data_IF_438376755308
#
_entry.id   IF_438376755308
#
_cell.length_a   1.000
_cell.length_b   1.000
_cell.length_c   1.000
_cell.angle_alpha   90.00
_cell.angle_beta   90.00
_cell.angle_gamma   90.00
#
_symmetry.space_group_name_H-M   'P 1'
#
loop_
_entity.id
_entity.type
_entity.pdbx_description
1 polymer ?
#
# COMPACT_ATOMS: atom_id res chain seq x y z
N UNK A 1 -16.44 7.60 -14.67
CA UNK A 1 -15.40 7.27 -15.34
C UNK A 1 -14.50 8.38 -15.75
N UNK A 2 -13.01 8.72 -15.41
CA UNK A 2 -12.22 9.67 -15.52
C UNK A 2 -11.50 9.05 -16.95
N UNK A 3 -11.20 9.73 -17.90
CA UNK A 3 -10.44 9.48 -19.22
C UNK A 3 -9.32 10.05 -19.13
N UNK A 4 -8.00 9.97 -19.53
CA UNK A 4 -6.83 10.65 -19.86
C UNK A 4 -7.11 10.68 -21.00
N UNK A 5 -5.95 11.44 -21.44
CA UNK A 5 -5.30 11.43 -22.82
C UNK A 5 -4.02 10.95 -23.34
N UNK A 6 -3.50 11.22 -21.69
CA UNK A 6 -2.08 10.65 -21.77
C UNK A 6 -1.48 9.66 -20.45
N UNK A 7 -0.78 8.55 -20.92
CA UNK A 7 -0.37 7.92 -19.87
C UNK A 7 0.27 8.67 -18.55
N UNK A 8 -0.03 8.68 -17.39
CA UNK A 8 0.84 9.64 -16.51
C UNK A 8 1.27 8.13 -15.27
N UNK A 9 1.06 7.42 -15.61
CA UNK A 9 1.57 6.08 -14.68
C UNK A 9 0.63 5.96 -13.57
N UNK A 10 0.69 4.93 -12.69
CA UNK A 10 -0.38 4.42 -11.94
C UNK A 10 -0.33 5.68 -10.79
N UNK A 11 0.95 6.11 -9.92
CA UNK A 11 0.65 7.20 -9.01
C UNK A 11 -0.28 8.42 -9.77
N UNK A 12 0.15 9.02 -11.20
CA UNK A 12 -0.58 10.17 -11.71
C UNK A 12 -1.92 9.88 -11.74
N UNK A 13 -2.51 8.60 -12.12
CA UNK A 13 -3.77 7.97 -12.24
C UNK A 13 -4.23 8.12 -11.02
N UNK A 14 -4.24 7.44 -10.38
CA UNK A 14 -4.56 7.74 -8.36
C UNK A 14 -5.07 8.95 -8.15
N UNK A 15 -3.65 9.59 -8.22
CA UNK A 15 -3.83 11.08 -7.96
C UNK A 15 -5.19 11.86 -8.51
N UNK A 16 -5.47 11.59 -9.82
CA UNK A 16 -6.39 12.68 -10.51
C UNK A 16 -7.74 11.89 -10.04
N UNK A 17 -7.27 10.24 -9.40
CA UNK A 17 -9.02 9.62 -9.44
C UNK A 17 -9.40 10.49 -7.81
N UNK A 18 -8.14 10.57 -7.28
CA UNK A 18 -8.53 10.95 -5.47
C UNK A 18 -9.33 12.32 -5.98
N UNK A 19 -8.35 13.41 -6.95
CA UNK A 19 -8.98 14.54 -6.58
C UNK A 19 -10.27 15.09 -6.55
N UNK A 20 -10.70 13.94 -7.87
CA UNK A 20 -12.10 13.71 -8.31
C UNK A 20 -12.98 13.06 -7.84
N UNK A 21 -12.76 12.39 -6.37
CA UNK A 21 -13.73 11.81 -6.28
C UNK A 21 -14.55 12.29 -5.26
N UNK A 22 -15.89 12.29 -4.87
CA UNK A 22 -16.88 12.83 -4.45
C UNK A 22 -17.15 12.41 -3.31
N UNK A 23 -16.62 11.45 -2.43
CA UNK A 23 -17.11 10.72 -1.05
C UNK A 23 -15.88 10.94 -0.49
N UNK A 24 -15.63 10.87 1.04
CA UNK A 24 -15.07 10.88 1.89
C UNK A 24 -14.15 9.56 2.10
N UNK A 25 -14.35 8.58 1.34
CA UNK A 25 -14.35 7.11 1.99
C UNK A 25 -13.79 6.86 0.52
N UNK A 26 -12.75 6.42 0.33
CA UNK A 26 -11.96 6.04 -1.18
C UNK A 26 -11.72 4.56 -0.71
N UNK A 27 -12.25 3.55 -1.96
CA UNK A 27 -11.80 2.40 -1.95
C UNK A 27 -11.27 1.96 -3.10
N UNK A 28 -9.94 1.47 -3.03
CA UNK A 28 -9.00 1.01 -3.87
C UNK A 28 -8.74 -0.32 -4.46
N UNK A 29 -9.11 -0.78 -5.61
CA UNK A 29 -8.95 -2.16 -6.10
C UNK A 29 -8.38 -2.19 -7.41
N UNK A 30 -7.69 -3.14 -7.95
CA UNK A 30 -7.23 -3.20 -9.48
C UNK A 30 -8.35 -3.89 -10.11
N UNK A 31 -8.38 -3.70 -11.41
CA UNK A 31 -9.19 -4.49 -12.03
C UNK A 31 -9.05 -5.74 -12.61
N UNK A 32 -8.13 -6.38 -12.70
CA UNK A 32 -7.80 -7.94 -12.46
C UNK A 32 -8.09 -8.54 -11.30
N UNK A 33 -8.34 -8.22 -9.69
CA UNK A 33 -8.32 -8.52 -8.31
C UNK A 33 -9.76 -8.77 -8.17
N UNK A 34 -10.63 -9.59 -7.35
CA UNK A 34 -11.49 -10.23 -6.92
C UNK A 34 -11.65 -9.56 -5.53
N UNK A 35 -12.79 -8.36 -4.74
CA UNK A 35 -13.52 -8.30 -4.01
C UNK A 35 -14.13 -9.15 -3.82
N UNK A 36 -13.62 -9.67 -2.26
CA UNK A 36 -14.57 -10.56 -1.58
C UNK A 36 -16.14 -9.60 -1.23
N UNK A 37 -17.17 -10.04 -1.13
CA UNK A 37 -18.65 -9.77 -0.92
C UNK A 37 -18.42 -8.57 0.90
N UNK A 38 -18.40 -9.44 1.71
CA UNK A 38 -18.38 -8.81 2.65
C UNK A 38 -17.35 -7.99 2.92
N UNK A 39 -16.40 -7.78 1.94
CA UNK A 39 -15.07 -6.31 2.02
C UNK A 39 -15.48 -5.03 2.88
N UNK A 40 -16.24 -4.08 2.35
CA UNK A 40 -16.93 -2.98 2.42
C UNK A 40 -17.53 -3.28 3.65
N UNK A 41 -18.44 -3.96 4.43
CA UNK A 41 -19.32 -4.01 5.42
C UNK A 41 -17.75 -4.03 6.56
N UNK A 42 -16.94 -4.99 6.50
CA UNK A 42 -16.15 -5.46 7.75
C UNK A 42 -15.29 -4.21 7.95
N UNK A 43 -14.76 -3.32 6.65
CA UNK A 43 -13.53 -1.99 6.95
C UNK A 43 -14.42 -1.03 7.29
N UNK A 44 -15.73 -1.11 7.00
CA UNK A 44 -16.30 0.23 7.30
C UNK A 44 -17.03 0.34 8.84
N UNK A 45 -17.54 -1.04 9.47
CA UNK A 45 -17.43 -1.29 10.44
C UNK A 45 -16.59 -1.42 11.25
N UNK A 46 -14.76 -0.96 11.03
CA UNK A 46 -14.23 -0.18 11.78
C UNK A 46 -13.74 0.80 11.92
N UNK A 47 -14.66 2.07 10.65
CA UNK A 47 -14.79 3.57 11.01
C UNK A 47 -15.87 3.41 12.22
N UNK A 48 -16.61 2.84 11.89
CA UNK A 48 -17.14 3.29 12.81
C UNK A 48 -17.34 2.97 14.08
N UNK A 49 -16.53 2.09 14.55
CA UNK A 49 -16.23 1.69 15.81
C UNK A 49 -14.79 2.59 16.28
N UNK A 50 -14.05 3.27 15.59
CA UNK A 50 -13.10 4.12 15.86
C UNK A 50 -13.00 5.44 14.50
N UNK A 51 -13.42 6.41 15.08
CA UNK A 51 -13.75 7.47 13.99
C UNK A 51 -12.09 8.22 13.41
N UNK A 52 -11.50 7.68 14.82
CA UNK A 52 -10.05 8.12 14.48
C UNK A 52 -8.96 7.58 13.45
N UNK A 53 -9.29 6.51 13.25
CA UNK A 53 -8.79 5.76 11.45
C UNK A 53 -8.82 6.43 10.32
N UNK A 54 -8.32 6.47 9.85
CA UNK A 54 -7.22 7.54 8.71
C UNK A 54 -7.65 6.34 7.65
N UNK A 55 -7.22 4.88 7.74
CA UNK A 55 -6.98 4.00 7.00
C UNK A 55 -7.26 2.84 7.07
N UNK A 56 -8.30 1.66 6.79
CA UNK A 56 -8.37 0.46 6.88
C UNK A 56 -8.15 -0.47 5.52
N UNK A 57 -6.96 -1.44 5.84
CA UNK A 57 -6.89 -2.39 5.02
C UNK A 57 -7.57 -4.16 5.10
N UNK A 58 -6.75 -4.85 4.64
CA UNK A 58 -7.08 -6.45 5.22
C UNK A 58 -6.67 -7.64 3.98
N UNK A 59 -6.39 -8.28 4.58
CA UNK A 59 -5.63 -10.04 4.08
C UNK A 59 -5.86 -10.10 2.51
N UNK A 60 -4.63 -10.53 1.83
CA UNK A 60 -5.41 -11.19 0.79
C UNK A 60 -4.73 -12.42 0.75
N UNK A 61 -5.42 -13.53 -0.43
CA UNK A 61 -5.07 -14.29 -1.28
C UNK A 61 -4.26 -14.05 -2.45
N UNK A 62 -3.69 -14.96 -3.05
CA UNK A 62 -3.09 -14.81 -4.16
C UNK A 62 -3.70 -16.07 -5.30
N UNK A 63 -4.13 -15.69 -6.65
CA UNK A 63 -4.58 -17.01 -7.24
C UNK A 63 -4.03 -16.73 -8.64
N UNK A 64 -4.06 -18.29 -9.27
CA UNK A 64 -3.31 -18.29 -10.89
C UNK A 64 -3.97 -19.11 -11.20
N UNK A 65 -4.46 -18.45 -12.65
CA UNK A 65 -5.13 -18.85 -13.62
C UNK A 65 -6.93 -18.63 -13.42
N UNK A 66 -7.10 -19.09 -12.37
CA UNK A 66 -8.38 -19.39 -11.85
C UNK A 66 -8.62 -18.87 -10.60
N UNK A 67 -9.48 -18.24 -9.84
CA UNK A 67 -9.72 -17.94 -8.25
C UNK A 67 -10.09 -19.21 -7.62
N UNK A 68 -9.74 -20.18 -7.53
CA UNK A 68 -9.79 -21.50 -6.85
C UNK A 68 -8.76 -21.89 -6.60
N UNK A 69 -7.60 -21.70 -7.61
CA UNK A 69 -6.48 -21.85 -7.24
C UNK A 69 -5.10 -20.86 -6.61
N UNK A 70 -6.07 -21.13 -5.62
CA UNK A 70 -5.19 -20.19 -4.11
C UNK A 70 -3.52 -20.69 -4.23
N UNK A 71 -2.55 -19.76 -4.33
CA UNK A 71 -1.00 -19.98 -4.54
C UNK A 71 -0.47 -19.55 -3.00
N UNK A 72 -1.09 -18.62 -2.63
CA UNK A 72 -0.54 -17.47 -1.14
C UNK A 72 -1.60 -16.89 -0.70
N UNK A 73 -0.97 -16.80 0.70
CA UNK A 73 -2.03 -15.80 1.40
C UNK A 73 -1.05 -14.55 2.40
N UNK A 74 -1.41 -13.75 1.42
CA UNK A 74 -0.05 -12.51 2.57
C UNK A 74 -1.30 -12.42 3.98
N UNK A 75 -0.43 -12.22 4.84
CA UNK A 75 -1.13 -11.86 6.14
C UNK A 75 -0.06 -10.47 6.94
N UNK A 76 -0.56 -9.59 7.82
CA UNK A 76 0.27 -8.50 7.73
C UNK A 76 -0.16 -8.32 9.38
N UNK A 77 0.38 -7.25 9.78
CA UNK A 77 0.29 -6.76 11.32
C UNK A 77 -1.37 -5.83 11.13
N UNK A 78 -1.88 -6.10 12.46
CA UNK A 78 -3.80 -5.58 12.35
C UNK A 78 -3.70 -4.30 13.16
N UNK A 79 -2.54 -3.62 13.97
CA UNK A 79 -2.63 -2.68 14.92
C UNK A 79 -2.18 -1.45 14.40
N UNK A 80 -2.24 -0.54 14.38
CA UNK A 80 -1.45 0.76 14.16
C UNK A 80 0.07 0.59 14.54
N UNK A 81 0.04 0.55 15.51
CA UNK A 81 1.76 0.13 16.24
C UNK A 81 2.00 -0.64 15.27
N UNK A 82 1.60 -1.79 15.66
CA UNK A 82 2.21 -3.18 14.76
C UNK A 82 2.61 -2.54 13.10
N UNK A 83 1.88 -2.10 12.49
CA UNK A 83 1.76 -1.93 11.24
C UNK A 83 2.57 -0.44 10.87
N UNK A 84 2.86 0.46 11.99
CA UNK A 84 3.71 1.58 11.62
C UNK A 84 5.31 1.13 12.12
N UNK A 85 5.21 -0.12 13.11
CA UNK A 85 6.45 -0.87 13.34
C UNK A 85 7.08 -1.84 12.06
N UNK A 86 6.85 -2.70 11.63
CA UNK A 86 6.33 -3.50 10.10
C UNK A 86 7.21 -2.68 9.05
N UNK A 87 6.21 -1.18 8.72
CA UNK A 87 6.74 -0.30 7.88
C UNK A 87 8.08 0.15 7.71
N UNK A 88 8.82 -0.07 9.09
CA UNK A 88 10.19 0.29 8.77
C UNK A 88 11.00 -0.66 8.47
N UNK A 89 10.23 -1.65 7.30
CA UNK A 89 11.27 -2.32 6.59
C UNK A 89 10.62 -3.10 5.94
N UNK A 90 8.94 -2.84 5.69
CA UNK A 90 8.14 -3.58 4.76
C UNK A 90 6.96 -3.23 4.56
N UNK A 91 6.26 -2.96 3.41
CA UNK A 91 4.61 -2.03 3.39
C UNK A 91 4.01 -3.35 3.86
N UNK A 92 3.53 -2.38 5.25
CA UNK A 92 2.55 -3.00 6.19
C UNK A 92 1.00 -2.98 5.58
N UNK A 93 0.68 -2.60 4.63
CA UNK A 93 -0.79 -2.15 3.76
C UNK A 93 -0.75 -2.91 2.66
N UNK A 94 -1.78 -3.90 1.89
CA UNK A 94 -1.80 -4.57 0.97
C UNK A 94 -2.55 -3.34 0.16
N UNK A 95 -1.86 -2.39 -0.83
CA UNK A 95 -2.85 -1.71 -1.62
C UNK A 95 -4.32 -1.85 -1.92
N UNK A 96 -4.04 -2.86 -2.63
CA UNK A 96 -5.19 -2.89 -3.23
C UNK A 96 -6.72 -3.47 -2.27
N UNK A 97 -6.52 -3.42 -1.14
CA UNK A 97 -7.65 -3.40 0.17
C UNK A 97 -8.29 -2.72 0.33
N UNK A 98 -7.46 -1.00 0.52
CA UNK A 98 -7.87 0.01 1.53
C UNK A 98 -8.86 0.10 0.79
N UNK A 99 -9.51 0.49 2.13
CA UNK A 99 -10.47 2.40 2.09
C UNK A 99 -9.53 2.93 3.40
N UNK A 100 -9.72 4.23 3.07
CA UNK A 100 -8.85 5.64 2.97
C UNK A 100 -10.02 7.17 3.74
N UNK A 101 -9.46 7.54 4.34
CA UNK A 101 -10.41 8.66 4.14
C UNK A 101 -9.70 9.30 3.28
N UNK A 102 -10.20 10.21 2.28
CA UNK A 102 -10.16 11.13 1.29
C UNK A 102 -9.15 12.78 1.99
N UNK A 103 -9.90 13.42 3.58
CA UNK A 103 -9.10 14.30 3.57
C UNK A 103 -7.79 13.59 4.33
N UNK A 104 -7.33 12.79 4.52
CA UNK A 104 -6.26 12.27 5.45
C UNK A 104 -5.33 11.56 4.11
N UNK A 105 -5.33 11.24 3.32
CA UNK A 105 -4.81 10.94 2.53
C UNK A 105 -4.15 12.27 1.39
N UNK A 106 -5.57 13.53 1.51
CA UNK A 106 -4.68 14.73 0.89
C UNK A 106 -3.64 15.36 1.82
N UNK A 107 -3.91 15.33 3.20
CA UNK A 107 -3.41 15.90 4.29
C UNK A 107 -1.68 15.62 4.07
N UNK A 108 -1.72 14.10 3.89
CA UNK A 108 -0.56 13.57 2.97
C UNK A 108 0.26 13.67 2.05
N UNK A 109 -0.52 14.95 1.31
CA UNK A 109 -0.19 14.96 -0.10
C UNK A 109 -0.42 14.50 -1.19
N UNK A 110 -1.57 13.70 -1.11
CA UNK A 110 -1.80 12.36 -2.35
C UNK A 110 -0.72 11.30 -2.87
N UNK A 111 -1.44 11.15 -3.81
CA UNK A 111 -0.32 10.14 -4.85
C UNK A 111 1.05 10.89 -5.52
N UNK A 112 1.99 10.46 -4.88
CA UNK A 112 3.36 11.34 -5.55
C UNK A 112 3.95 10.57 -6.44
N UNK A 113 4.40 11.43 -7.86
CA UNK A 113 6.18 10.54 -8.10
C UNK A 113 6.72 10.55 -7.82
N UNK A 114 8.00 9.87 -7.90
CA UNK A 114 9.04 9.46 -7.50
C UNK A 114 9.90 8.54 -6.95
N UNK A 115 9.18 7.24 -6.85
CA UNK A 115 9.75 6.46 -6.29
C UNK A 115 8.66 4.89 -6.57
N UNK A 116 9.30 4.19 -6.81
CA UNK A 116 8.45 2.83 -7.34
C UNK A 116 7.28 2.29 -7.01
N UNK A 117 7.75 2.66 -5.53
CA UNK A 117 6.08 2.13 -4.62
C UNK A 117 5.88 3.24 -4.17
N UNK A 118 4.95 3.53 -4.91
CA UNK A 118 4.54 4.99 -4.88
C UNK A 118 3.00 4.98 -3.50
N UNK A 119 2.70 3.37 -3.72
CA UNK A 119 1.65 3.32 -2.22
C UNK A 119 2.99 2.86 -0.96
N UNK A 120 4.09 2.40 -0.75
CA UNK A 120 4.52 2.49 0.37
C UNK A 120 5.45 4.33 0.84
N UNK A 121 5.41 4.38 -0.15
CA UNK A 121 5.83 6.03 0.04
C UNK A 121 4.69 6.82 0.45
N UNK A 122 3.32 6.72 0.33
CA UNK A 122 2.32 7.18 0.19
C UNK A 122 2.23 6.86 2.21
N UNK A 123 1.83 5.72 2.13
CA UNK A 123 2.03 5.20 3.64
C UNK A 123 2.83 5.90 4.75
N UNK A 124 4.40 6.13 4.26
CA UNK A 124 5.17 6.77 4.50
C UNK A 124 5.01 8.17 5.29
N UNK A 125 4.43 9.08 4.28
CA UNK A 125 3.80 10.14 4.56
C UNK A 125 2.47 10.31 5.06
N UNK A 126 2.08 9.49 5.27
CA UNK A 126 0.57 9.45 6.09
C UNK A 126 1.12 9.21 7.72
N UNK A 127 1.96 8.25 7.69
CA UNK A 127 2.38 8.40 9.29
C UNK A 127 3.26 9.50 10.07
N UNK A 128 3.98 10.03 8.82
CA UNK A 128 4.05 11.57 9.23
C UNK A 128 3.61 12.80 9.36
N UNK A 129 2.14 12.73 8.71
CA UNK A 129 1.37 13.63 8.92
C UNK A 129 0.74 13.30 10.14
N UNK A 130 0.43 12.18 11.23
CA UNK A 130 0.27 11.67 12.53
C UNK A 130 -1.48 10.59 11.85
N UNK A 131 -1.40 9.73 10.59
CA UNK A 131 -2.49 9.00 10.11
C UNK A 131 -2.58 7.87 10.86
N UNK A 132 -3.87 7.13 11.33
CA UNK A 132 -3.73 5.85 12.48
C UNK A 132 -4.33 4.38 11.16
N UNK A 133 -3.66 3.67 10.95
CA UNK A 133 -4.25 2.55 10.50
C UNK A 133 -4.30 1.36 11.07
N UNK A 134 -5.43 0.68 10.37
CA UNK A 134 -5.79 -0.73 10.92
C UNK A 134 -6.03 -1.73 9.66
N UNK A 135 -5.59 -3.09 9.86
CA UNK A 135 -5.90 -3.99 9.05
C UNK A 135 -6.83 -4.95 9.30
N UNK A 136 -8.13 -5.28 8.77
CA UNK A 136 -8.61 -6.64 9.55
C UNK A 136 -7.82 -7.44 9.19
N UNK A 137 -7.96 -8.87 10.02
CA UNK A 137 -7.73 -10.53 9.88
C UNK A 137 -8.33 -11.11 9.12
N UNK A 138 -8.82 -10.87 8.27
CA UNK A 138 -9.80 -11.32 7.68
C UNK A 138 -9.06 -11.17 5.93
N UNK A 139 -9.78 -12.33 5.31
CA UNK A 139 -9.14 -12.00 3.68
C UNK A 139 -10.51 -11.09 2.98
N UNK A 140 -10.21 -9.88 2.30
CA UNK A 140 -11.02 -9.16 1.77
C UNK A 140 -10.95 -9.02 0.31
N UNK A 141 -9.57 -9.02 -0.48
CA UNK A 141 -9.36 -9.49 -2.03
C UNK A 141 -8.33 -10.68 -2.52
N UNK A 142 -8.65 -11.07 -3.50
CA UNK A 142 -8.15 -12.09 -3.91
C UNK A 142 -7.39 -12.18 -5.18
N UNK A 143 -6.16 -11.45 -5.45
CA UNK A 143 -5.27 -11.03 -5.94
C UNK A 143 -4.76 -11.86 -7.16
N UNK A 144 -5.18 -11.35 -8.67
CA UNK A 144 -4.65 -12.18 -9.42
C UNK A 144 -2.81 -12.44 -9.64
N UNK A 145 -2.05 -13.58 -9.23
CA UNK A 145 -0.77 -13.53 -9.62
C UNK A 145 -0.24 -13.74 -10.57
N UNK A 146 0.65 -13.14 -11.32
CA UNK A 146 1.07 -13.67 -12.30
C UNK A 146 2.67 -13.32 -12.62
N UNK A 147 3.11 -14.33 -13.36
CA UNK A 147 4.53 -14.51 -13.20
C UNK A 147 5.75 -13.18 -13.82
N UNK A 148 4.66 -12.03 -13.98
CA UNK A 148 5.26 -10.79 -14.66
C UNK A 148 5.50 -9.96 -13.32
N UNK A 149 4.80 -10.16 -12.11
CA UNK A 149 4.71 -9.03 -11.21
C UNK A 149 5.97 -9.64 -10.41
N UNK A 150 6.65 -10.40 -10.69
CA UNK A 150 8.15 -10.79 -10.34
C UNK A 150 9.09 -10.17 -10.61
N UNK A 151 9.43 -9.97 -12.25
CA UNK A 151 9.69 -10.00 -13.23
C UNK A 151 9.96 -8.06 -13.13
N UNK A 152 9.07 -7.42 -12.60
CA UNK A 152 9.15 -5.99 -12.29
C UNK A 152 9.49 -5.32 -10.96
N UNK A 153 9.77 -6.45 -10.38
CA UNK A 153 10.29 -5.81 -8.49
C UNK A 153 12.10 -6.16 -8.84
N UNK A 154 13.03 -6.70 -10.00
CA UNK A 154 14.23 -6.97 -10.17
C UNK A 154 14.79 -5.58 -10.80
N UNK A 155 16.36 -5.96 -10.46
CA UNK A 155 17.50 -5.24 -11.23
C UNK A 155 17.49 -4.01 -10.53
N UNK A 156 18.86 -3.30 -10.96
CA UNK A 156 20.03 -2.23 -10.52
C UNK A 156 18.77 -1.14 -10.62
N UNK A 157 17.78 -0.47 -11.23
CA UNK A 157 17.25 0.60 -11.16
C UNK A 157 16.25 0.54 -9.86
N UNK A 158 15.77 -0.54 -9.77
CA UNK A 158 14.60 -0.92 -8.39
C UNK A 158 15.57 -0.74 -7.90
N UNK A 159 16.69 -2.02 -7.31
CA UNK A 159 17.29 -1.46 -5.97
C UNK A 159 17.55 0.05 -5.37
N UNK A 160 18.19 0.83 -6.59
CA UNK A 160 18.54 2.10 -6.42
C UNK A 160 17.12 2.76 -5.36
N UNK A 161 16.24 2.52 -6.49
CA UNK A 161 14.88 3.50 -6.38
C UNK A 161 14.18 2.67 -4.36
N UNK A 162 14.70 1.72 -4.01
CA UNK A 162 14.72 1.11 -2.50
C UNK A 162 15.60 2.08 -2.03
N UNK A 163 17.05 2.12 -2.01
CA UNK A 163 18.11 2.41 -1.60
C UNK A 163 18.09 4.15 -1.28
N UNK A 164 17.30 4.94 -2.11
CA UNK A 164 16.73 6.41 -2.20
C UNK A 164 15.41 6.44 -1.01
N UNK A 165 14.68 5.52 -1.23
CA UNK A 165 13.38 5.71 -0.17
C UNK A 165 13.99 5.21 1.38
N UNK A 166 14.93 4.01 1.48
CA UNK A 166 15.17 3.98 2.51
C UNK A 166 16.01 5.57 3.50
N UNK A 167 16.86 6.29 2.53
CA UNK A 167 17.72 7.50 2.59
C UNK A 167 16.61 8.10 3.11
N UNK A 168 15.56 8.43 2.39
CA UNK A 168 14.58 9.48 2.50
C UNK A 168 13.60 8.77 3.90
N UNK A 169 13.83 7.63 4.13
CA UNK A 169 12.82 7.72 5.75
C UNK A 169 13.97 7.94 6.69
N UNK A 170 14.89 7.62 6.43
CA UNK A 170 16.31 8.21 7.58
C UNK A 170 15.90 9.43 7.67
N UNK A 171 16.22 10.41 6.88
CA UNK A 171 16.05 11.63 6.61
C UNK A 171 14.91 12.04 7.61
N UNK A 172 13.84 11.58 6.98
CA UNK A 172 12.75 11.87 8.24
C UNK A 172 12.36 11.09 9.51
N UNK A 173 13.33 10.83 9.92
CA UNK A 173 13.53 10.07 10.80
C UNK A 173 12.69 9.03 11.68
N UNK A 174 12.06 8.26 10.19
CA UNK A 174 10.90 7.15 10.46
C UNK A 174 11.65 6.02 10.73
N UNK A 175 12.61 5.83 10.44
CA UNK A 175 14.27 4.77 10.78
C UNK A 175 15.25 5.21 10.91
N UNK A 176 16.11 4.39 12.31
CA UNK A 176 17.50 4.77 12.42
C UNK A 176 18.62 4.53 11.19
N UNK A 177 19.54 5.28 11.80
CA UNK A 177 20.83 4.73 10.61
C UNK A 177 20.92 3.07 10.75
N UNK A 178 20.82 2.53 11.58
CA UNK A 178 21.19 1.16 11.79
C UNK A 178 20.14 0.11 11.04
N UNK A 179 18.61 0.58 11.04
CA UNK A 179 17.63 -0.17 10.45
C UNK A 179 17.94 0.46 8.81
N UNK A 180 18.55 1.87 8.36
CA UNK A 180 18.53 1.44 6.87
C UNK A 180 19.78 0.80 6.32
N UNK A 181 20.74 0.59 7.10
CA UNK A 181 22.00 0.07 6.71
C UNK A 181 21.15 -1.56 6.40
N UNK A 182 20.50 -1.77 7.62
CA UNK A 182 20.43 -3.55 7.28
C UNK A 182 19.11 -3.54 6.70
N UNK A 183 18.81 -2.66 6.05
CA UNK A 183 17.24 -2.75 4.84
C UNK A 183 17.84 -2.60 3.65
N UNK A 184 19.05 -1.71 3.43
CA UNK A 184 19.54 -1.93 2.49
C UNK A 184 20.64 -3.22 1.73
N UNK A 185 21.43 -3.86 3.25
CA UNK A 185 21.92 -4.92 2.83
C UNK A 185 20.99 -6.23 2.69
N UNK A 186 19.84 -6.60 3.31
CA UNK A 186 19.31 -7.31 3.20
C UNK A 186 18.57 -7.09 1.76
N UNK A 187 18.34 -6.07 1.05
CA UNK A 187 17.76 -5.58 -0.48
C UNK A 187 18.57 -6.50 -1.16
N UNK A 188 19.96 -5.95 -0.86
CA UNK A 188 20.82 -6.22 -1.64
C UNK A 188 20.90 -8.09 -1.99
N UNK A 189 21.01 -8.43 -1.21
CA UNK A 189 21.44 -9.98 -0.57
C UNK A 189 19.96 -10.49 -1.70
N UNK A 190 19.36 -10.04 -1.85
CA UNK A 190 17.68 -10.18 -2.05
C UNK A 190 17.91 -9.87 -4.14
N UNK A 191 18.10 -9.21 -4.26
CA UNK A 191 18.64 -8.51 -5.68
C UNK A 191 19.37 -9.29 -6.15
N UNK A 192 20.52 -9.76 -5.96
CA UNK A 192 21.47 -10.27 -6.70
C UNK A 192 22.06 -12.25 -6.08
#
# INVERSE_FOLDING_TARGET
TLYQEKNVGLGGALRIAVENAQYNYLARMDSDDISLPNRFELQMNEFKKDDSLSLVGGMITEFAETPENIISKRILPCSDAEIKQFMKSRCGVNHVTIIVKKEDLLKAGSYQAGFIQEDYFLWARMILAGCTFKNIPEVVVNVRSGYDQFARRGGLKYYKDVLKFNRWMYEKKLISLPRMVYNDCVRGLVQF
#
